data_IF_992300738825
#
_entry.id   IF_992300738825
#
_cell.length_a   1.000
_cell.length_b   1.000
_cell.length_c   1.000
_cell.angle_alpha   90.00
_cell.angle_beta   90.00
_cell.angle_gamma   90.00
#
_symmetry.space_group_name_H-M   'P 1'
#
loop_
_entity.id
_entity.type
_entity.pdbx_description
1 polymer ?
#
# COMPACT_ATOMS: atom_id res chain seq x y z
N UNK A 1 13.44 13.98 4.80
CA UNK A 1 14.05 12.77 4.54
C UNK A 1 12.56 11.85 4.10
N UNK A 2 12.86 11.69 2.84
CA UNK A 2 11.76 10.67 2.36
C UNK A 2 11.40 9.45 2.79
N UNK A 3 9.83 8.96 3.31
CA UNK A 3 10.00 7.54 3.82
C UNK A 3 9.46 6.36 3.01
N UNK A 4 10.10 7.15 1.57
CA UNK A 4 9.86 6.18 0.54
C UNK A 4 11.45 6.34 -0.30
N UNK A 5 11.96 5.30 -0.86
CA UNK A 5 13.19 5.41 -1.38
C UNK A 5 13.61 4.24 -1.92
N UNK A 6 14.31 4.34 -3.35
CA UNK A 6 14.88 3.22 -4.39
C UNK A 6 16.11 3.26 -4.08
N UNK A 7 16.46 1.95 -3.48
CA UNK A 7 18.04 1.86 -3.64
C UNK A 7 18.52 0.87 -4.30
N UNK A 8 19.46 0.13 -4.33
CA UNK A 8 20.10 -0.78 -5.02
C UNK A 8 20.57 -2.12 -3.78
N UNK A 9 19.73 -3.51 -4.01
CA UNK A 9 20.49 -4.38 -3.16
C UNK A 9 21.94 -4.88 -3.26
N UNK A 10 21.93 -5.83 -2.23
CA UNK A 10 23.49 -6.44 -2.94
C UNK A 10 23.98 -7.06 -3.93
N UNK A 11 22.58 -8.04 -4.33
CA UNK A 11 22.82 -8.40 -5.88
C UNK A 11 22.23 -7.64 -6.87
N UNK A 12 22.32 -6.08 -6.64
CA UNK A 12 22.01 -5.52 -8.04
C UNK A 12 21.00 -4.86 -8.29
N UNK A 13 19.68 -5.62 -7.90
CA UNK A 13 18.50 -5.44 -8.03
C UNK A 13 17.99 -4.19 -7.36
N UNK A 14 16.95 -3.63 -8.28
CA UNK A 14 16.23 -2.20 -7.50
C UNK A 14 15.07 -2.50 -6.35
N UNK A 15 15.18 -2.12 -5.30
CA UNK A 15 14.23 -1.97 -4.05
C UNK A 15 13.90 -0.68 -3.78
N UNK A 16 12.80 -0.50 -3.48
CA UNK A 16 11.70 0.43 -3.10
C UNK A 16 11.36 0.09 -2.12
N UNK A 17 12.27 0.58 -0.75
CA UNK A 17 12.27 0.75 0.26
C UNK A 17 11.53 1.66 1.00
N UNK A 18 10.34 1.63 1.94
CA UNK A 18 8.83 2.33 2.61
C UNK A 18 8.78 2.30 3.57
N UNK A 19 8.23 3.13 4.79
CA UNK A 19 7.86 3.12 5.75
C UNK A 19 7.19 4.38 6.48
N UNK A 20 6.30 4.57 7.37
CA UNK A 20 5.64 5.63 7.69
C UNK A 20 4.02 5.69 7.01
N UNK A 21 2.88 6.24 8.01
CA UNK A 21 1.74 6.77 7.46
C UNK A 21 2.03 7.67 6.44
N UNK A 22 3.15 8.35 5.81
CA UNK A 22 3.05 9.14 5.35
C UNK A 22 3.70 9.00 4.15
N UNK A 23 4.52 7.38 3.84
CA UNK A 23 4.43 6.83 2.87
C UNK A 23 3.30 6.35 2.06
N UNK A 24 3.26 6.66 0.35
CA UNK A 24 2.05 6.58 -0.93
C UNK A 24 1.83 4.79 -0.82
N UNK A 25 2.88 4.01 -0.32
CA UNK A 25 3.27 2.81 -0.29
C UNK A 25 2.32 2.23 1.28
N UNK A 26 2.04 2.46 2.69
CA UNK A 26 1.54 2.45 3.59
C UNK A 26 -0.06 2.33 2.77
N UNK A 27 -0.13 0.84 3.52
CA UNK A 27 -1.92 0.19 4.07
C UNK A 27 -2.54 1.89 5.26
N UNK A 28 -1.62 2.49 6.03
CA UNK A 28 -2.06 3.80 6.88
C UNK A 28 -2.22 5.03 6.03
N UNK A 29 -1.34 5.32 4.73
CA UNK A 29 -1.57 6.51 3.78
C UNK A 29 -2.98 7.18 4.00
N UNK A 30 -3.40 8.54 3.91
CA UNK A 30 -4.83 9.07 4.18
C UNK A 30 -4.89 9.13 2.47
N UNK A 31 -6.07 9.06 2.06
CA UNK A 31 -6.28 8.76 0.64
C UNK A 31 -7.68 8.23 -0.05
N UNK A 32 -8.59 9.13 -0.08
CA UNK A 32 -10.16 8.58 -0.80
C UNK A 32 -10.16 7.44 -1.78
N UNK A 33 -10.72 6.52 -1.81
CA UNK A 33 -11.29 5.66 -2.94
C UNK A 33 -12.17 5.01 -2.85
N UNK A 34 -13.17 4.72 -3.37
CA UNK A 34 -14.34 4.03 -3.58
C UNK A 34 -14.39 2.63 -4.44
N UNK A 35 -14.88 1.45 -3.43
CA UNK A 35 -15.02 -0.31 -3.74
C UNK A 35 -16.99 -0.18 -3.58
N UNK A 36 -17.17 -0.66 -4.90
CA UNK A 36 -18.39 -1.13 -5.62
C UNK A 36 -18.57 -2.34 -4.83
N UNK A 37 -19.24 -2.69 -3.85
CA UNK A 37 -19.20 -4.21 -3.11
C UNK A 37 -19.86 -4.97 -4.39
N UNK A 38 -19.38 -6.19 -4.18
CA UNK A 38 -19.82 -7.28 -5.06
C UNK A 38 -21.32 -7.79 -4.86
N UNK A 39 -21.53 -7.83 -3.67
CA UNK A 39 -22.77 -8.54 -2.97
C UNK A 39 -23.99 -7.21 -2.63
N UNK A 40 -24.01 -6.16 -3.13
CA UNK A 40 -24.32 -4.84 -3.08
C UNK A 40 -24.48 -3.83 -3.80
N UNK A 41 -25.19 -3.70 -4.14
CA UNK A 41 -26.37 -2.15 -5.39
C UNK A 41 -25.14 -1.11 -4.50
N UNK A 42 -24.49 -0.90 -3.36
CA UNK A 42 -23.91 0.39 -3.03
C UNK A 42 -22.07 0.47 -3.01
N UNK A 43 -21.72 0.96 -3.49
CA UNK A 43 -20.65 1.89 -3.71
C UNK A 43 -19.83 2.00 -1.88
N UNK A 44 -19.25 1.85 -1.60
CA UNK A 44 -18.58 2.59 -0.35
C UNK A 44 -17.51 3.01 -0.22
N UNK A 45 -16.94 4.28 0.41
CA UNK A 45 -16.16 5.48 -0.02
C UNK A 45 -15.04 5.41 1.55
N UNK A 46 -13.29 4.90 1.52
CA UNK A 46 -12.30 4.63 2.51
C UNK A 46 -11.48 5.71 2.35
N UNK A 47 -11.38 6.35 3.31
CA UNK A 47 -10.18 6.83 3.62
C UNK A 47 -8.69 6.40 3.88
N UNK A 48 -8.71 4.93 3.84
CA UNK A 48 -7.16 4.21 3.51
C UNK A 48 -7.37 2.67 3.55
N UNK A 49 -6.48 2.39 2.99
CA UNK A 49 -6.44 0.75 2.56
C UNK A 49 -6.54 -0.02 3.68
N UNK A 50 -5.89 0.28 5.41
CA UNK A 50 -6.36 -0.22 6.09
C UNK A 50 -7.91 0.06 6.71
N UNK A 51 -8.53 1.11 6.33
CA UNK A 51 -9.73 0.65 6.73
C UNK A 51 -10.79 -0.04 6.16
N UNK A 52 -10.39 0.17 4.68
CA UNK A 52 -10.91 -1.31 3.79
C UNK A 52 -10.72 -2.18 4.55
N UNK A 53 -9.65 -2.49 4.70
CA UNK A 53 -9.03 -4.15 4.79
C UNK A 53 -9.98 -4.74 6.14
N UNK A 54 -9.56 -3.61 7.15
CA UNK A 54 -10.46 -4.25 8.46
C UNK A 54 -11.96 -4.00 8.31
N UNK A 55 -12.65 -3.17 7.36
CA UNK A 55 -14.07 -3.35 7.09
C UNK A 55 -14.08 -4.65 6.24
N UNK A 56 -13.66 -5.07 5.27
CA UNK A 56 -13.96 -6.38 4.88
C UNK A 56 -13.74 -7.45 5.96
N UNK A 57 -12.72 -7.39 6.54
CA UNK A 57 -12.48 -8.61 7.44
C UNK A 57 -13.69 -8.66 8.27
N UNK A 58 -14.11 -7.55 9.15
CA UNK A 58 -15.14 -7.74 9.98
C UNK A 58 -16.79 -8.14 8.91
N UNK A 59 -16.93 -7.97 7.75
CA UNK A 59 -18.32 -8.19 6.87
C UNK A 59 -17.77 -10.26 7.28
N UNK A 60 -16.69 -10.42 6.37
CA UNK A 60 -16.11 -11.85 6.53
C UNK A 60 -16.69 -12.66 7.63
N UNK A 61 -16.78 -12.01 8.60
CA UNK A 61 -16.77 -13.05 9.92
C UNK A 61 -18.91 -12.16 10.39
N UNK A 62 -19.55 -11.54 9.61
CA UNK A 62 -20.77 -10.96 9.62
C UNK A 62 -21.25 -10.02 10.99
N UNK A 63 -19.77 -9.45 11.50
CA UNK A 63 -19.81 -8.55 12.48
C UNK A 63 -20.22 -7.25 12.31
N UNK A 64 -21.49 -7.18 11.97
CA UNK A 64 -22.08 -5.88 11.21
C UNK A 64 -21.81 -4.63 11.94
N UNK A 65 -21.65 -4.45 13.51
CA UNK A 65 -21.28 -3.16 14.22
C UNK A 65 -20.26 -2.89 14.44
N UNK A 66 -19.53 -4.23 14.10
CA UNK A 66 -17.65 -3.29 13.69
C UNK A 66 -17.40 -3.06 12.67
N UNK A 67 -18.18 -3.67 11.64
CA UNK A 67 -17.70 -3.09 10.14
C UNK A 67 -18.34 -1.80 10.11
N UNK A 68 -19.53 -1.08 10.43
CA UNK A 68 -20.23 0.34 11.01
C UNK A 68 -19.04 1.08 11.28
N UNK A 69 -18.80 0.69 12.81
CA UNK A 69 -17.76 1.45 13.51
C UNK A 69 -16.56 1.70 12.62
N UNK A 70 -15.66 0.66 12.02
CA UNK A 70 -14.65 1.04 11.39
C UNK A 70 -14.86 2.07 10.27
N UNK A 71 -16.04 2.09 9.47
CA UNK A 71 -16.33 2.77 8.94
C UNK A 71 -16.72 4.79 9.18
N UNK A 72 -16.93 4.37 10.48
CA UNK A 72 -16.92 6.10 11.14
C UNK A 72 -16.15 6.21 12.03
N UNK A 73 -14.56 5.41 11.97
CA UNK A 73 -13.49 5.77 12.49
C UNK A 73 -12.52 6.37 11.55
N UNK A 74 -11.44 7.30 12.32
CA UNK A 74 -11.00 8.00 11.58
C UNK A 74 -9.34 8.00 11.92
N UNK A 75 -8.95 7.32 12.98
CA UNK A 75 -7.72 7.19 13.57
C UNK A 75 -7.09 5.34 12.72
N UNK A 76 -6.06 5.61 12.47
CA UNK A 76 -6.00 4.16 11.42
C UNK A 76 -5.59 3.22 12.93
N UNK A 77 -5.28 3.73 13.76
CA UNK A 77 -4.67 2.97 15.05
C UNK A 77 -5.97 2.43 16.03
N UNK A 78 -7.42 2.98 15.95
CA UNK A 78 -8.60 2.45 16.50
C UNK A 78 -9.37 1.99 15.51
N UNK A 79 -9.19 1.89 14.39
CA UNK A 79 -9.49 1.01 13.02
C UNK A 79 -9.25 -0.31 13.30
N UNK A 80 -7.39 -0.48 13.21
CA UNK A 80 -7.05 -1.95 13.42
C UNK A 80 -7.27 -2.43 15.26
N UNK A 81 -7.69 -1.63 16.13
CA UNK A 81 -8.04 -1.92 17.83
C UNK A 81 -9.48 -2.46 17.35
N UNK A 82 -10.47 -2.14 16.89
CA UNK A 82 -11.57 -2.50 16.61
C UNK A 82 -11.54 -3.94 16.00
N UNK A 83 -10.98 -4.30 15.08
CA UNK A 83 -10.78 -5.70 13.99
C UNK A 83 -10.26 -6.40 14.95
N UNK A 84 -9.67 -6.04 16.19
CA UNK A 84 -9.13 -7.78 16.88
C UNK A 84 -10.25 -7.64 18.04
N UNK A 85 -11.54 -6.58 17.87
CA UNK A 85 -12.46 -7.43 18.78
C UNK A 85 -13.43 -8.44 18.26
N UNK A 86 -12.82 -8.65 16.82
CA UNK A 86 -14.13 -9.69 16.16
C UNK A 86 -14.55 -10.85 17.09
N UNK A 87 -16.08 -11.15 17.06
CA UNK A 87 -16.65 -11.94 17.81
C UNK A 87 -16.10 -13.63 17.15
N UNK A 88 -16.28 -13.72 15.91
CA UNK A 88 -16.42 -14.84 14.87
C UNK A 88 -15.00 -14.58 14.67
N UNK A 89 -13.91 -14.73 14.89
CA UNK A 89 -12.48 -14.61 14.27
C UNK A 89 -12.26 -15.97 13.86
N UNK A 90 -11.76 -16.32 12.28
CA UNK A 90 -11.00 -17.61 12.16
C UNK A 90 -10.02 -17.07 11.37
N UNK A 91 -8.52 -17.37 11.76
CA UNK A 91 -7.41 -16.94 11.24
C UNK A 91 -7.31 -17.65 10.07
N UNK A 92 -7.59 -19.03 9.36
CA UNK A 92 -7.37 -19.85 8.60
C UNK A 92 -8.45 -18.95 7.65
N UNK A 93 -9.80 -18.90 7.61
CA UNK A 93 -10.64 -18.13 6.69
C UNK A 93 -9.77 -16.87 6.31
N UNK A 94 -9.55 -15.94 7.20
CA UNK A 94 -9.10 -14.51 6.88
C UNK A 94 -7.69 -14.92 5.97
N UNK A 95 -6.63 -16.10 6.32
CA UNK A 95 -5.89 -15.98 5.49
C UNK A 95 -5.68 -16.65 4.34
N UNK A 96 -7.11 -17.22 3.69
CA UNK A 96 -7.42 -17.89 2.38
C UNK A 96 -7.92 -16.30 1.15
N UNK A 97 -8.61 -15.51 2.38
CA UNK A 97 -9.27 -14.41 1.45
C UNK A 97 -8.26 -12.69 1.61
N UNK A 98 -7.65 -12.74 2.61
CA UNK A 98 -6.83 -11.52 2.74
C UNK A 98 -5.78 -10.61 1.40
N UNK A 99 -5.40 -12.00 0.76
CA UNK A 99 -4.63 -10.98 -0.24
C UNK A 99 -5.55 -11.06 -1.60
N UNK A 100 -6.33 -11.30 -2.07
CA UNK A 100 -7.43 -10.79 -2.82
C UNK A 100 -8.12 -9.67 -2.39
N UNK A 101 -8.49 -9.52 -1.08
CA UNK A 101 -9.29 -8.55 -0.46
C UNK A 101 -8.39 -7.23 -0.87
N UNK A 102 -7.16 -7.24 -0.10
CA UNK A 102 -5.98 -6.47 0.02
C UNK A 102 -5.60 -5.50 -1.63
N UNK A 103 -5.48 -7.15 -2.27
CA UNK A 103 -5.52 -6.51 -4.06
C UNK A 103 -6.05 -5.25 -5.14
N UNK A 104 -7.53 -5.78 -3.86
CA UNK A 104 -8.82 -4.95 -4.75
C UNK A 104 -8.70 -3.66 -4.14
N UNK A 105 -8.51 -3.91 -2.77
CA UNK A 105 -8.46 -2.30 -2.01
C UNK A 105 -7.39 -1.57 -2.79
N UNK A 106 -6.40 -1.82 -3.01
CA UNK A 106 -4.67 -1.26 -3.43
C UNK A 106 -5.06 -0.71 -4.96
N UNK A 107 -5.93 -2.02 -6.04
CA UNK A 107 -6.22 -2.00 -7.06
C UNK A 107 -7.18 -0.53 -7.39
N UNK A 108 -7.95 -0.41 -6.58
CA UNK A 108 -8.94 0.94 -5.92
C UNK A 108 -8.38 2.02 -6.03
N UNK A 109 -7.76 2.15 -4.66
CA UNK A 109 -6.67 3.33 -4.15
C UNK A 109 -5.92 3.88 -5.34
N UNK A 110 -5.13 2.93 -6.14
CA UNK A 110 -3.58 3.41 -6.69
C UNK A 110 -4.97 4.22 -8.39
N UNK A 111 -5.61 3.37 -9.23
CA UNK A 111 -6.33 3.30 -9.94
C UNK A 111 -7.12 4.94 -9.43
N UNK A 112 -7.65 5.25 -8.99
CA UNK A 112 -8.50 6.49 -8.58
C UNK A 112 -7.41 7.76 -7.86
N UNK A 113 -6.21 7.30 -7.71
CA UNK A 113 -5.50 8.62 -7.11
C UNK A 113 -4.54 8.60 -8.13
N UNK A 114 -4.59 9.49 -9.64
CA UNK A 114 -3.64 9.74 -10.31
C UNK A 114 -1.81 9.99 -9.31
N UNK A 115 -1.81 10.36 -8.68
CA UNK A 115 -0.25 10.89 -8.02
C UNK A 115 -0.38 9.66 -7.50
N UNK A 116 -0.66 8.90 -6.55
CA UNK A 116 -0.07 7.62 -5.79
C UNK A 116 0.49 6.44 -7.12
N UNK A 117 -0.91 6.63 -8.05
CA UNK A 117 -0.28 5.88 -9.59
C UNK A 117 0.69 6.12 -10.33
N UNK A 118 1.68 7.01 -10.21
CA UNK A 118 2.23 7.59 -10.96
C UNK A 118 3.48 6.92 -9.98
N UNK A 119 3.72 7.39 -8.40
CA UNK A 119 4.90 6.96 -7.89
C UNK A 119 4.67 5.24 -7.54
N UNK A 120 3.42 4.06 -7.80
CA UNK A 120 3.57 2.91 -7.62
C UNK A 120 4.32 2.47 -9.21
N UNK A 121 3.57 2.98 -10.25
CA UNK A 121 4.41 3.33 -11.97
C UNK A 121 5.85 3.54 -11.71
N UNK A 122 6.18 4.52 -10.97
CA UNK A 122 7.70 4.90 -11.19
C UNK A 122 8.83 3.92 -10.33
N UNK A 123 7.75 2.53 -9.49
CA UNK A 123 9.10 1.63 -8.81
C UNK A 123 9.65 0.93 -10.07
N UNK A 124 9.24 1.03 -11.41
CA UNK A 124 8.93 0.51 -12.38
C UNK A 124 9.56 -1.01 -11.98
N UNK A 125 10.51 -1.77 -12.10
CA UNK A 125 10.65 -3.30 -12.15
C UNK A 125 11.21 -3.78 -11.07
N UNK A 126 11.69 -2.19 -9.38
CA UNK A 126 12.03 -2.68 -8.48
C UNK A 126 10.92 -3.35 -7.58
N UNK A 127 11.54 -4.01 -6.42
CA UNK A 127 11.60 -4.68 -5.83
C UNK A 127 10.50 -3.75 -4.52
N UNK A 128 9.52 -3.72 -4.14
CA UNK A 128 8.82 -2.93 -3.37
C UNK A 128 8.88 -3.64 -1.68
N UNK A 129 9.17 -3.04 0.01
CA UNK A 129 9.52 -3.48 0.75
C UNK A 129 8.89 -2.57 2.12
N UNK A 130 7.76 -3.12 2.73
CA UNK A 130 7.74 -2.63 3.77
C UNK A 130 8.63 -2.51 5.40
N UNK A 131 9.31 -1.51 5.75
CA UNK A 131 10.19 -1.67 6.69
C UNK A 131 9.75 -0.57 8.15
N UNK A 132 8.76 -1.47 8.90
CA UNK A 132 8.69 -0.74 9.96
C UNK A 132 8.78 -1.22 11.11
N UNK A 133 9.69 -2.58 10.81
CA UNK A 133 10.92 -2.94 11.97
C UNK A 133 9.97 -4.52 13.09
N UNK A 134 8.82 -3.58 13.24
CA UNK A 134 7.72 -4.76 14.06
C UNK A 134 7.06 -5.78 13.04
N UNK A 135 6.55 -5.68 11.79
CA UNK A 135 5.40 -6.29 11.51
C UNK A 135 6.50 -7.12 10.23
N UNK A 136 6.20 -8.24 10.52
CA UNK A 136 6.60 -9.76 9.61
C UNK A 136 5.87 -10.75 8.79
N UNK A 137 4.34 -10.28 8.34
CA UNK A 137 3.84 -11.02 7.80
C UNK A 137 3.46 -10.21 6.37
N UNK A 138 2.78 -8.46 7.03
CA UNK A 138 2.92 -7.64 5.97
C UNK A 138 4.05 -6.56 5.41
N UNK A 139 5.33 -6.82 6.30
CA UNK A 139 6.10 -6.32 6.09
C UNK A 139 7.56 -7.22 5.87
N UNK A 140 8.67 -6.52 5.79
CA UNK A 140 9.85 -7.44 5.59
C UNK A 140 10.68 -7.76 7.19
N UNK A 141 10.09 -7.09 8.34
CA UNK A 141 10.45 -7.37 10.00
C UNK A 141 12.18 -6.90 10.73
N UNK A 142 12.44 -5.65 9.14
CA UNK A 142 13.58 -4.76 9.37
C UNK A 142 12.97 -3.57 9.28
N UNK A 143 14.00 -2.53 10.24
CA UNK A 143 13.66 -1.15 10.47
C UNK A 143 13.93 -0.69 9.08
N UNK A 144 13.76 0.75 8.74
CA UNK A 144 13.59 1.71 7.64
C UNK A 144 15.29 1.84 7.70
N UNK A 145 15.83 2.31 8.67
CA UNK A 145 17.77 2.29 8.49
C UNK A 145 18.06 1.27 8.69
N UNK A 146 17.62 0.19 8.73
CA UNK A 146 18.39 -0.65 9.27
C UNK A 146 19.12 -1.31 7.96
N UNK A 147 20.60 -1.60 7.47
CA UNK A 147 21.21 -1.89 6.60
C UNK A 147 20.79 -3.28 5.92
N UNK A 148 20.82 -4.05 6.82
CA UNK A 148 20.32 -5.17 6.25
C UNK A 148 18.69 -5.34 5.64
N UNK A 149 17.79 -4.44 5.78
CA UNK A 149 16.96 -4.14 4.47
C UNK A 149 17.21 -4.22 3.24
N UNK A 150 18.66 -3.96 2.71
CA UNK A 150 19.33 -4.12 1.40
C UNK A 150 19.89 -5.58 1.00
N UNK A 151 19.16 -6.45 2.01
CA UNK A 151 19.66 -7.82 1.30
C UNK A 151 17.87 -8.88 2.08
N UNK A 152 17.38 -9.08 0.81
CA UNK A 152 16.30 -9.65 0.66
C UNK A 152 16.81 -11.33 1.46
N UNK A 153 17.71 -11.39 1.66
CA UNK A 153 18.08 -12.85 2.47
C UNK A 153 18.16 -12.69 3.74
N UNK A 154 18.10 -11.27 4.34
CA UNK A 154 18.34 -11.12 5.96
C UNK A 154 17.08 -10.73 5.89
N UNK A 155 15.99 -10.54 5.23
CA UNK A 155 14.34 -10.28 5.76
C UNK A 155 13.72 -10.96 6.83
N UNK A 156 13.39 -10.76 7.85
CA UNK A 156 12.57 -11.62 8.77
C UNK A 156 11.05 -11.69 8.81
N UNK A 157 10.31 -10.85 7.61
CA UNK A 157 9.32 -10.84 7.36
C UNK A 157 8.72 -11.58 6.06
N UNK A 158 7.27 -12.01 6.01
CA UNK A 158 7.10 -12.43 4.17
C UNK A 158 6.98 -10.91 3.44
N UNK A 159 6.59 -10.02 4.08
CA UNK A 159 6.72 -8.69 2.78
C UNK A 159 5.35 -8.85 2.02
N UNK A 160 4.58 -9.29 2.78
CA UNK A 160 3.18 -9.34 2.05
C UNK A 160 2.83 -7.72 1.16
N UNK A 161 2.36 -7.40 1.98
CA UNK A 161 2.17 -5.78 1.21
C UNK A 161 3.23 -5.50 -0.09
N UNK A 162 4.35 -5.74 0.20
CA UNK A 162 5.35 -5.23 -0.90
C UNK A 162 5.23 -6.09 -2.50
N UNK A 163 4.85 -7.44 -2.08
CA UNK A 163 4.03 -8.38 -2.99
C UNK A 163 2.77 -7.82 -3.38
N UNK A 164 1.88 -7.82 -3.14
CA UNK A 164 0.64 -6.99 -3.42
C UNK A 164 1.01 -5.88 -4.28
N UNK A 165 1.34 -4.83 -3.70
CA UNK A 165 1.82 -3.92 -4.67
C UNK A 165 2.81 -3.96 -5.74
N UNK A 166 3.73 -4.87 -5.98
CA UNK A 166 4.24 -4.98 -6.84
C UNK A 166 3.01 -5.57 -8.15
N UNK A 167 2.22 -6.45 -7.97
CA UNK A 167 1.04 -7.28 -8.39
C UNK A 167 0.21 -6.32 -9.23
N UNK A 168 -0.09 -5.32 -8.23
CA UNK A 168 -1.29 -4.24 -8.53
C UNK A 168 -0.48 -3.01 -9.57
N UNK A 169 0.89 -2.82 -9.77
CA UNK A 169 1.30 -2.29 -10.42
C UNK A 169 1.42 -2.56 -11.63
N UNK A 170 1.65 -4.23 -11.81
CA UNK A 170 1.20 -5.04 -13.18
C UNK A 170 0.29 -4.84 -13.38
N UNK A 171 -1.06 -5.03 -12.75
CA UNK A 171 -2.30 -5.16 -13.11
C UNK A 171 -2.57 -3.09 -13.90
N UNK A 172 -1.96 -2.29 -12.96
CA UNK A 172 -2.13 -0.94 -13.55
C UNK A 172 -1.69 -0.90 -14.78
N UNK A 173 -0.06 -1.32 -15.11
CA UNK A 173 0.52 -1.05 -16.50
C UNK A 173 -0.12 -2.17 -17.26
N UNK A 174 -0.75 -3.25 -16.84
CA UNK A 174 -1.57 -3.25 -18.23
C UNK A 174 -2.89 -2.98 -18.90
N UNK A 175 -3.39 -2.32 -17.39
CA UNK A 175 -4.80 -1.63 -18.04
C UNK A 175 -4.80 -0.35 -19.13
N UNK A 176 -5.74 -0.95 -20.20
CA UNK A 176 -5.67 0.04 -20.87
C UNK A 176 -5.82 1.80 -20.94
N UNK A 177 -6.38 2.40 -19.88
CA UNK A 177 -7.10 3.21 -19.55
C UNK A 177 -5.22 3.92 -18.91
N UNK A 178 -4.34 3.65 -18.71
CA UNK A 178 -3.33 3.71 -18.20
C UNK A 178 -1.90 3.93 -18.92
N UNK A 179 -2.12 3.22 -20.48
CA UNK A 179 -1.53 3.16 -21.22
C UNK A 179 -0.38 4.34 -21.90
N UNK A 180 -1.10 5.34 -21.68
CA UNK A 180 -0.04 6.19 -22.21
C UNK A 180 0.65 7.09 -20.73
N UNK A 181 0.22 6.81 -19.69
CA UNK A 181 0.72 7.46 -18.54
C UNK A 181 2.11 6.15 -18.21
N UNK A 182 1.25 4.71 -18.41
CA UNK A 182 2.73 4.10 -18.64
C UNK A 182 4.28 4.09 -19.39
N UNK A 183 3.53 4.95 -20.82
CA UNK A 183 4.63 4.99 -21.88
C UNK A 183 5.04 6.27 -21.05
N UNK A 184 5.12 7.39 -20.83
CA UNK A 184 5.21 8.28 -20.40
C UNK A 184 6.41 8.27 -19.32
N UNK A 185 6.17 7.12 -18.35
CA UNK A 185 6.92 6.97 -17.22
C UNK A 185 7.88 5.94 -17.71
N UNK A 186 8.06 4.56 -18.32
CA UNK A 186 8.56 4.01 -18.97
C UNK A 186 9.62 4.72 -19.79
N UNK A 187 9.39 5.85 -20.65
CA UNK A 187 10.85 6.80 -21.06
C UNK A 187 11.13 7.69 -20.01
N UNK A 188 10.72 7.73 -19.26
CA UNK A 188 10.89 8.39 -17.67
C UNK A 188 12.32 7.73 -17.18
N UNK A 189 12.36 6.17 -16.96
CA UNK A 189 13.04 5.42 -16.21
C UNK A 189 13.73 5.36 -17.42
N UNK A 190 14.08 5.46 -18.05
CA UNK A 190 14.72 5.09 -18.75
C UNK A 190 16.29 6.47 -19.13
N UNK A 191 15.52 7.52 -18.70
CA UNK A 191 16.24 8.65 -19.12
C UNK A 191 17.44 8.96 -17.66
N UNK A 192 16.59 8.23 -16.74
CA UNK A 192 17.02 8.15 -15.08
C UNK A 192 16.53 7.66 -14.18
N UNK A 193 17.62 6.87 -13.54
CA UNK A 193 17.58 5.70 -12.67
C UNK A 193 16.68 6.19 -11.30
N UNK A 194 16.72 7.37 -10.92
CA UNK A 194 16.96 8.25 -10.14
C UNK A 194 15.29 9.24 -9.88
N UNK A 195 14.49 9.45 -11.08
CA UNK A 195 13.61 10.10 -11.41
C UNK A 195 12.54 10.10 -10.38
N UNK A 196 12.50 8.32 -9.75
CA UNK A 196 11.55 8.12 -8.55
C UNK A 196 11.69 8.72 -7.80
N UNK A 197 13.29 8.64 -7.47
CA UNK A 197 13.36 9.32 -6.00
C UNK A 197 13.33 11.26 -5.71
N UNK A 198 13.48 11.74 -6.47
CA UNK A 198 13.22 13.08 -7.25
C UNK A 198 11.42 13.32 -7.14
N UNK A 199 11.00 12.86 -7.73
CA UNK A 199 9.61 12.58 -7.64
C UNK A 199 8.87 12.41 -6.50
N UNK A 200 9.61 11.60 -5.49
CA UNK A 200 9.06 10.86 -3.81
C UNK A 200 9.28 12.14 -3.67
N UNK A 201 10.45 13.14 -3.48
CA UNK A 201 10.83 13.97 -2.66
C UNK A 201 9.92 15.79 -3.04
N UNK A 202 9.88 15.77 -4.09
CA UNK A 202 8.82 16.80 -4.63
C UNK A 202 7.15 16.55 -3.77
N UNK A 203 7.27 15.17 -4.01
CA UNK A 203 5.50 14.98 -3.36
C UNK A 203 5.52 14.96 -1.58
N UNK A 204 6.89 14.85 -1.25
CA UNK A 204 6.62 14.76 0.16
C UNK A 204 6.91 16.13 0.60
N UNK A 205 7.52 17.04 -0.32
CA UNK A 205 7.35 18.20 -0.02
C UNK A 205 6.58 19.41 0.31
N UNK A 206 5.21 18.85 -1.07
CA UNK A 206 3.83 18.88 -1.53
C UNK A 206 2.95 19.12 0.09
N UNK A 207 2.54 17.60 0.00
CA UNK A 207 2.16 16.75 1.39
C UNK A 207 2.82 17.63 2.78
N UNK A 208 3.87 18.00 3.07
CA UNK A 208 4.37 18.54 4.05
C UNK A 208 4.22 19.77 4.16
N UNK A 209 3.72 21.09 3.45
CA UNK A 209 3.08 22.10 3.21
C UNK A 209 1.86 21.58 3.48
N UNK A 210 1.30 20.86 3.22
CA UNK A 210 -0.56 21.01 3.36
C UNK A 210 -0.64 20.26 4.27
N UNK A 211 -0.13 19.64 5.22
CA UNK A 211 -0.42 19.23 6.75
C UNK A 211 -0.41 20.28 7.88
N UNK A 212 -0.45 21.94 7.46
CA UNK A 212 -0.58 22.43 8.09
C UNK A 212 -1.85 23.51 7.48
N UNK A 213 -2.86 22.97 6.74
CA UNK A 213 -3.96 23.38 7.04
C UNK A 213 -4.77 22.14 7.33
#
# INVERSE_FOLDING_TARGET
>A
MSMTVIVRLEDGRRCTLFHSTLSPFSNYYRCKFRVDDADSATSNYFISSKQYIMYRKALLFGDIEIAKAIMMEREPRKVKALSLSLRKYNGTKWNAMNDEEMRRGLVAKFAQNDHLRRMLLLTGDSLIAECSGKERIWGNGLKFNDVRARDQKKWKGRNKLGLLLMDVREMLRQNPLFEDEVKEIDAKLKESENCANEYYAEIDAIDSLNVFE
#
